data_IF_305555592832
#
_entry.id   IF_305555592832
#
_cell.length_a   1.000
_cell.length_b   1.000
_cell.length_c   1.000
_cell.angle_alpha   90.00
_cell.angle_beta   90.00
_cell.angle_gamma   90.00
#
_symmetry.space_group_name_H-M   'P 1'
#
loop_
_entity.id
_entity.type
_entity.pdbx_description
1 polymer ?
#
# COMPACT_ATOMS: atom_id res chain seq x y z
N UNK A 1 20.06 38.81 55.35
CA UNK A 1 19.66 37.45 54.99
C UNK A 1 19.18 37.26 53.40
N UNK A 2 20.14 36.21 53.19
CA UNK A 2 19.91 36.26 51.60
C UNK A 2 19.06 35.39 51.23
N UNK A 3 18.58 35.63 50.05
CA UNK A 3 17.34 34.64 49.65
C UNK A 3 17.52 34.53 47.63
N UNK A 4 18.50 33.78 47.76
CA UNK A 4 18.31 33.24 46.25
C UNK A 4 17.52 32.51 45.67
N UNK A 5 16.76 32.49 44.31
CA UNK A 5 15.87 32.14 43.65
C UNK A 5 15.42 32.20 42.18
N UNK A 6 16.51 30.97 41.79
CA UNK A 6 16.05 30.16 40.70
C UNK A 6 14.95 30.64 39.07
N UNK A 7 16.31 30.99 38.14
CA UNK A 7 15.63 31.26 36.73
C UNK A 7 15.22 29.80 36.17
N UNK A 8 14.31 29.70 35.91
CA UNK A 8 13.39 28.81 35.12
C UNK A 8 13.53 28.67 33.59
N UNK A 9 14.29 28.11 33.12
CA UNK A 9 14.28 28.18 32.08
C UNK A 9 13.65 26.81 31.75
N UNK A 10 12.29 27.12 30.66
CA UNK A 10 11.42 26.48 30.09
C UNK A 10 12.55 26.17 28.75
N UNK A 11 12.97 24.63 28.74
CA UNK A 11 13.16 23.96 27.60
C UNK A 11 12.16 23.42 26.65
N UNK A 12 11.37 23.70 25.80
CA UNK A 12 10.38 23.53 24.93
C UNK A 12 11.17 22.38 23.92
N UNK A 13 10.90 21.04 24.40
CA UNK A 13 11.93 19.78 23.47
C UNK A 13 10.57 19.40 22.75
N UNK A 14 10.92 19.98 21.42
CA UNK A 14 10.05 19.31 20.12
C UNK A 14 10.04 18.27 20.24
N UNK A 15 9.21 17.35 20.43
CA UNK A 15 8.90 15.92 20.29
C UNK A 15 8.96 16.05 18.73
N UNK A 16 9.74 14.95 18.31
CA UNK A 16 9.54 14.48 17.09
C UNK A 16 8.12 13.14 16.85
N UNK A 17 7.45 13.45 16.51
CA UNK A 17 6.41 12.71 16.54
C UNK A 17 6.69 11.59 15.57
N UNK A 18 6.93 10.67 16.46
CA UNK A 18 7.64 9.05 15.71
C UNK A 18 5.93 8.61 14.93
N UNK A 19 5.36 9.00 14.10
CA UNK A 19 4.84 7.97 13.75
C UNK A 19 5.01 6.66 13.64
N UNK A 20 4.02 5.74 14.84
CA UNK A 20 4.67 4.41 15.01
C UNK A 20 4.13 3.30 13.85
N UNK A 21 4.79 3.32 12.59
CA UNK A 21 4.84 2.74 11.57
C UNK A 21 5.89 1.53 11.84
N UNK A 22 5.17 -0.21 12.74
CA UNK A 22 6.08 -1.01 12.75
C UNK A 22 7.11 -1.18 11.17
N UNK A 23 8.19 -0.93 11.62
CA UNK A 23 9.57 -1.02 10.82
C UNK A 23 9.43 -2.54 10.46
N UNK A 24 10.01 -3.07 9.66
CA UNK A 24 9.65 -4.38 8.87
C UNK A 24 10.41 -4.65 9.69
N UNK A 25 11.16 -6.24 10.39
CA UNK A 25 13.02 -6.39 10.49
C UNK A 25 13.88 -6.46 9.46
N UNK A 26 13.35 -6.13 8.13
CA UNK A 26 14.40 -6.12 7.33
C UNK A 26 15.02 -4.45 6.92
N UNK A 27 15.93 -3.72 6.67
CA UNK A 27 16.18 -2.91 6.64
C UNK A 27 15.96 -2.10 5.07
N UNK A 28 15.52 -1.03 4.44
CA UNK A 28 15.31 -1.68 2.83
C UNK A 28 16.65 -1.46 2.15
N UNK A 29 16.52 -1.67 0.78
CA UNK A 29 17.48 -1.71 0.01
C UNK A 29 17.04 -0.96 -1.41
N UNK A 30 17.43 -0.37 -1.55
CA UNK A 30 17.81 0.53 -2.96
C UNK A 30 18.08 -0.64 -4.17
N UNK A 31 18.92 -1.09 -3.70
CA UNK A 31 19.66 -2.03 -5.27
C UNK A 31 19.19 -3.25 -5.14
N UNK A 32 18.51 -3.75 -4.71
CA UNK A 32 16.81 -5.02 -4.12
C UNK A 32 15.85 -4.82 -5.30
N UNK A 33 15.50 -3.46 -5.08
CA UNK A 33 14.67 -2.65 -5.77
C UNK A 33 14.63 -1.99 -7.10
N UNK A 34 15.98 -2.03 -7.59
CA UNK A 34 16.25 -1.49 -8.90
C UNK A 34 15.33 -1.90 -10.08
N UNK A 35 14.87 -3.01 -9.91
CA UNK A 35 14.36 -3.59 -10.85
C UNK A 35 13.03 -2.80 -11.65
N UNK A 36 12.11 -2.24 -10.37
CA UNK A 36 11.07 -0.72 -10.81
C UNK A 36 11.28 0.35 -11.69
N UNK A 37 12.77 0.41 -11.60
CA UNK A 37 13.07 1.75 -12.71
C UNK A 37 14.11 0.84 -13.94
N UNK A 38 14.06 -0.39 -14.27
CA UNK A 38 13.93 -0.90 -15.51
C UNK A 38 13.13 -0.91 -16.35
N UNK A 39 13.66 -0.46 -17.96
CA UNK A 39 12.04 -0.47 -18.76
C UNK A 39 12.27 -2.06 -19.54
N UNK A 40 11.54 -2.71 -18.96
CA UNK A 40 10.55 -3.88 -19.79
C UNK A 40 9.73 -3.95 -20.88
N UNK A 41 9.45 -4.85 -21.59
CA UNK A 41 8.27 -4.83 -22.80
C UNK A 41 6.75 -5.25 -22.10
N UNK A 42 7.00 -5.68 -20.97
CA UNK A 42 5.60 -6.67 -20.48
C UNK A 42 4.68 -5.55 -20.24
N UNK A 43 3.97 -5.83 -19.82
CA UNK A 43 2.28 -5.24 -18.98
C UNK A 43 1.67 -6.14 -18.13
N UNK A 44 1.87 -5.35 -16.68
CA UNK A 44 0.57 -6.22 -16.05
C UNK A 44 -0.87 -5.25 -16.20
N UNK A 45 -1.64 -5.73 -16.40
CA UNK A 45 -2.76 -5.35 -16.19
C UNK A 45 -4.02 -6.07 -15.32
N UNK A 46 -5.14 -5.27 -15.09
CA UNK A 46 -5.82 -5.86 -14.00
C UNK A 46 -7.57 -5.01 -13.68
N UNK A 47 -8.05 -5.63 -12.90
CA UNK A 47 -9.35 -4.96 -12.63
C UNK A 47 -9.21 -5.14 -10.45
N UNK A 48 -9.43 -3.85 -10.54
CA UNK A 48 -9.51 -3.77 -9.11
C UNK A 48 -11.05 -3.46 -8.83
N UNK A 49 -11.41 -4.52 -7.57
CA UNK A 49 -12.84 -4.48 -7.19
C UNK A 49 -12.98 -5.00 -5.65
N UNK A 50 -14.14 -4.31 -4.66
CA UNK A 50 -14.50 -4.73 -3.19
C UNK A 50 -16.01 -5.23 -3.77
N UNK A 51 -15.60 -6.58 -2.44
CA UNK A 51 -16.68 -7.37 -2.69
C UNK A 51 -17.24 -6.72 -1.01
N UNK A 52 -18.50 -6.59 -0.57
CA UNK A 52 -19.77 -6.39 0.46
C UNK A 52 -19.60 -7.44 1.01
N UNK A 53 -20.00 -7.71 2.35
CA UNK A 53 -20.83 -8.70 2.67
C UNK A 53 -21.85 -9.45 1.73
N UNK A 54 -23.21 -8.81 1.47
CA UNK A 54 -23.83 -9.44 0.63
C UNK A 54 -23.04 -10.28 -0.07
N UNK A 55 -22.38 -10.21 -0.78
CA UNK A 55 -21.38 -10.36 -1.95
C UNK A 55 -21.53 -9.32 -3.46
N UNK A 56 -22.18 -8.36 -3.13
CA UNK A 56 -22.34 -7.35 -4.23
C UNK A 56 -20.82 -6.92 -4.82
N UNK A 57 -20.36 -6.61 -6.00
CA UNK A 57 -19.06 -6.41 -6.27
C UNK A 57 -19.30 -5.26 -6.84
N UNK A 58 -18.12 -3.65 -6.14
CA UNK A 58 -17.74 -2.98 -6.47
C UNK A 58 -16.23 -2.27 -7.01
N UNK A 59 -16.59 -1.71 -8.33
CA UNK A 59 -15.40 -1.79 -8.97
C UNK A 59 -14.87 -0.15 -8.46
N UNK A 60 -13.43 -0.49 -8.11
CA UNK A 60 -12.56 0.80 -7.94
C UNK A 60 -12.47 1.69 -8.30
N UNK A 61 -13.56 2.86 -8.70
CA UNK A 61 -13.20 3.42 -9.80
C UNK A 61 -12.39 4.89 -9.33
N UNK A 62 -10.73 5.21 -10.20
CA UNK A 62 -10.07 6.29 -9.51
C UNK A 62 -9.42 5.95 -8.02
N UNK A 63 -9.00 4.71 -7.81
CA UNK A 63 -7.99 4.26 -7.01
C UNK A 63 -6.85 4.46 -7.48
N UNK A 64 -5.82 4.54 -6.74
CA UNK A 64 -4.08 4.56 -6.77
C UNK A 64 -3.88 3.24 -6.72
N UNK A 65 -3.76 2.65 -7.79
CA UNK A 65 -3.02 1.14 -7.51
C UNK A 65 -1.42 1.49 -7.62
N UNK A 66 -0.75 0.43 -6.79
CA UNK A 66 0.73 0.64 -7.05
C UNK A 66 1.76 -0.16 -7.08
N UNK A 67 1.87 -0.29 -8.08
CA UNK A 67 3.22 -1.16 -8.47
C UNK A 67 4.31 -1.48 -7.49
N UNK A 68 5.03 -2.58 -6.64
CA UNK A 68 6.20 -2.48 -6.05
C UNK A 68 7.15 -3.62 -6.46
N UNK A 69 8.35 -4.19 -6.57
CA UNK A 69 9.36 -4.78 -6.77
C UNK A 69 9.12 -5.84 -5.21
N UNK A 70 8.82 -6.91 -5.57
CA UNK A 70 9.15 -8.02 -4.65
C UNK A 70 10.49 -8.16 -3.86
N UNK A 71 11.11 -7.47 -2.95
CA UNK A 71 12.03 -7.69 -2.32
C UNK A 71 11.84 -7.97 -0.69
N UNK A 72 13.10 -8.47 -0.62
CA UNK A 72 12.77 -9.10 1.18
C UNK A 72 12.34 -7.58 1.90
N UNK A 73 12.72 -6.48 1.88
CA UNK A 73 11.73 -5.30 2.75
C UNK A 73 9.82 -5.25 2.51
N UNK A 74 10.15 -5.30 1.18
CA UNK A 74 8.43 -5.35 0.62
C UNK A 74 7.72 -6.56 1.20
N UNK A 75 8.47 -7.89 0.92
CA UNK A 75 7.96 -9.10 1.23
C UNK A 75 7.65 -8.99 3.05
N UNK A 76 8.63 -8.36 3.68
CA UNK A 76 8.63 -8.33 5.31
C UNK A 76 6.76 -7.51 5.17
N UNK A 77 7.25 -6.35 4.96
CA UNK A 77 6.54 -5.02 4.85
C UNK A 77 4.72 -5.70 4.54
N UNK A 78 4.49 -5.89 3.68
CA UNK A 78 3.59 -6.81 3.07
C UNK A 78 2.82 -7.87 4.56
N UNK A 79 3.84 -8.58 4.85
CA UNK A 79 3.17 -9.51 5.82
C UNK A 79 2.67 -9.11 7.04
N UNK A 80 3.57 -7.92 7.10
CA UNK A 80 2.95 -7.39 8.41
C UNK A 80 1.98 -5.95 8.58
N UNK A 81 1.71 -5.52 7.09
CA UNK A 81 0.33 -4.49 7.21
C UNK A 81 -0.56 -5.49 6.52
N UNK A 82 -0.43 -6.40 6.23
CA UNK A 82 -1.59 -7.13 5.97
C UNK A 82 -2.17 -8.70 7.23
N UNK A 83 -1.39 -8.24 7.71
CA UNK A 83 -1.41 -9.34 8.60
C UNK A 83 -1.35 -11.40 7.85
N UNK A 84 -1.06 -11.41 6.85
CA UNK A 84 -0.61 -12.46 6.13
C UNK A 84 -1.85 -12.46 5.18
N UNK A 85 -3.22 -11.83 5.24
CA UNK A 85 -4.11 -12.02 4.73
C UNK A 85 -4.06 -10.88 3.05
N UNK A 86 -4.92 -11.21 1.76
CA UNK A 86 -4.30 -10.65 0.46
C UNK A 86 -5.46 -9.63 0.69
N UNK A 87 -6.19 -8.77 1.37
CA UNK A 87 -7.18 -7.79 1.85
C UNK A 87 -7.41 -7.63 3.68
N UNK A 88 -7.63 -6.58 3.91
CA UNK A 88 -7.61 -6.31 5.19
C UNK A 88 -8.44 -5.11 5.20
N UNK A 89 -9.39 -4.62 6.13
CA UNK A 89 -10.22 -3.68 7.00
C UNK A 89 -10.36 -2.19 6.50
N UNK A 90 -10.72 -1.54 6.64
CA UNK A 90 -10.01 -0.06 6.63
C UNK A 90 -9.81 0.16 7.96
N UNK A 91 -10.28 -0.03 9.02
CA UNK A 91 -9.73 0.00 10.39
C UNK A 91 -8.13 -0.79 10.55
N UNK A 92 -7.46 -0.99 9.63
CA UNK A 92 -6.38 -2.02 9.79
C UNK A 92 -5.48 -1.28 8.16
N UNK A 93 -6.07 -0.38 7.62
CA UNK A 93 -4.99 -0.25 5.87
C UNK A 93 -4.25 0.73 6.73
N UNK A 94 -3.05 0.09 6.22
CA UNK A 94 -2.05 1.04 6.69
C UNK A 94 -2.11 1.98 6.06
N UNK A 95 -1.53 3.28 6.54
CA UNK A 95 -1.31 4.79 6.24
C UNK A 95 -0.56 4.78 4.41
N UNK A 96 -1.44 5.89 3.94
CA UNK A 96 -0.99 6.17 2.55
C UNK A 96 0.65 6.26 2.10
N UNK A 97 0.96 6.76 3.42
CA UNK A 97 2.04 7.42 2.99
C UNK A 97 3.48 6.43 3.34
N UNK A 98 4.39 5.64 2.66
CA UNK A 98 5.28 4.59 3.18
C UNK A 98 6.95 5.37 3.33
N UNK A 99 6.61 6.62 3.18
CA UNK A 99 8.05 7.26 3.10
C UNK A 99 8.83 7.75 2.25
N UNK A 100 9.43 8.28 1.82
CA UNK A 100 9.64 8.82 0.59
C UNK A 100 10.82 7.89 -0.12
N UNK A 101 11.41 7.42 0.75
CA UNK A 101 12.54 6.39 -0.32
C UNK A 101 11.85 5.39 -0.51
N UNK A 102 11.29 4.87 0.30
CA UNK A 102 10.06 3.17 -0.34
C UNK A 102 9.11 4.00 -1.57
N UNK A 103 8.51 5.25 -0.92
CA UNK A 103 7.62 5.86 -2.48
C UNK A 103 8.59 5.98 -3.77
N UNK A 104 9.90 6.29 -3.75
CA UNK A 104 10.17 6.65 -4.72
C UNK A 104 10.92 5.30 -5.62
N UNK A 105 10.76 4.19 -4.82
CA UNK A 105 10.45 2.63 -5.74
C UNK A 105 8.98 2.20 -6.14
N UNK A 106 8.17 2.77 -6.00
CA UNK A 106 6.96 2.67 -6.10
C UNK A 106 6.53 3.18 -7.42
N UNK A 107 5.64 2.37 -8.56
CA UNK A 107 4.97 3.04 -9.35
C UNK A 107 3.51 3.03 -9.10
N UNK A 108 3.18 4.20 -9.99
CA UNK A 108 1.08 4.34 -9.48
C UNK A 108 0.59 4.68 -10.57
N UNK A 109 -0.50 4.15 -10.53
CA UNK A 109 -1.54 4.53 -11.79
C UNK A 109 -2.87 4.77 -11.40
N UNK A 110 -3.86 5.07 -11.76
CA UNK A 110 -4.83 5.45 -11.51
C UNK A 110 -6.13 4.37 -12.09
N UNK A 111 -6.84 3.48 -11.31
CA UNK A 111 -8.20 2.79 -12.16
C UNK A 111 -8.90 3.72 -12.27
N UNK A 112 -9.43 3.08 -14.09
CA UNK A 112 -10.96 4.11 -14.58
C UNK A 112 -12.04 3.51 -13.98
N UNK A 113 -12.92 4.38 -14.37
CA UNK A 113 -14.00 4.45 -14.02
C UNK A 113 -14.77 3.11 -13.91
N UNK A 114 -14.26 1.64 -14.74
CA UNK A 114 -14.53 0.57 -14.97
C UNK A 114 -13.62 -0.66 -14.09
N UNK A 115 -12.47 0.61 -12.89
CA UNK A 115 -12.19 -0.55 -11.93
C UNK A 115 -10.37 -0.74 -12.66
N UNK A 116 -10.43 -0.53 -14.15
CA UNK A 116 -9.38 -1.48 -14.87
C UNK A 116 -7.99 -0.49 -14.10
N UNK A 117 -7.01 -0.84 -14.53
CA UNK A 117 -5.77 -0.51 -14.67
C UNK A 117 -4.70 -1.38 -15.47
N UNK A 118 -3.98 -0.81 -16.03
CA UNK A 118 -2.33 -1.12 -16.10
C UNK A 118 -1.28 -0.43 -16.04
N UNK A 119 -0.15 -1.16 -15.97
CA UNK A 119 1.49 -0.96 -15.90
C UNK A 119 2.41 -1.13 -17.32
N UNK A 120 2.43 -0.27 -17.91
CA UNK A 120 3.46 -0.46 -19.16
C UNK A 120 4.73 -0.87 -18.87
N UNK A 121 5.43 -1.46 -19.71
CA UNK A 121 7.34 -1.52 -19.37
C UNK A 121 7.48 -2.19 -18.51
N UNK A 122 6.71 -3.26 -17.85
CA UNK A 122 7.55 -3.78 -16.52
C UNK A 122 8.84 -4.78 -16.84
N UNK A 123 9.51 -4.73 -16.17
CA UNK A 123 10.98 -5.52 -16.48
C UNK A 123 10.25 -7.42 -16.06
N UNK A 124 10.89 -7.81 -16.21
CA UNK A 124 10.38 -9.73 -15.98
C UNK A 124 11.05 -9.41 -14.18
N UNK A 125 9.92 -9.75 -13.18
CA UNK A 125 10.23 -9.52 -12.23
C UNK A 125 9.37 -10.33 -11.31
N UNK A 126 9.37 -10.36 -9.53
CA UNK A 126 7.76 -10.48 -9.64
C UNK A 126 7.56 -9.19 -8.43
N UNK A 127 6.53 -8.86 -8.21
CA UNK A 127 5.77 -7.35 -7.78
C UNK A 127 4.65 -7.90 -6.98
N UNK A 128 4.41 -6.77 -5.85
CA UNK A 128 3.29 -6.75 -5.35
C UNK A 128 2.38 -5.39 -6.40
N UNK A 129 0.85 -5.76 -6.66
CA UNK A 129 0.49 -4.94 -6.98
C UNK A 129 -0.46 -4.46 -5.81
N UNK A 130 -0.97 -3.27 -5.52
CA UNK A 130 -1.82 -3.02 -4.29
C UNK A 130 -2.68 -2.00 -4.30
N UNK A 131 -3.65 -1.61 -3.59
CA UNK A 131 -4.33 -1.06 -4.02
C UNK A 131 -5.04 -0.65 -2.41
N UNK A 132 -5.57 0.69 -1.91
CA UNK A 132 -6.79 0.97 -1.38
C UNK A 132 -7.76 1.87 -1.58
N UNK A 133 -9.01 1.58 -1.07
CA UNK A 133 -9.96 2.90 -1.02
C UNK A 133 -11.04 2.31 -0.46
N UNK A 134 -11.30 3.69 0.35
CA UNK A 134 -11.82 3.70 2.01
C UNK A 134 -12.83 5.00 1.56
N UNK A 135 -14.31 4.48 1.66
CA UNK A 135 -14.92 5.38 1.99
C UNK A 135 -16.31 5.86 3.15
N UNK A 136 -16.09 6.78 3.38
CA UNK A 136 -17.36 7.11 4.66
C UNK A 136 -18.65 7.72 3.51
N UNK A 137 -19.26 6.51 3.74
CA UNK A 137 -20.90 6.91 3.45
C UNK A 137 -21.45 8.69 4.45
N UNK A 138 -22.03 9.73 3.99
CA UNK A 138 -22.39 10.71 5.06
C UNK A 138 -23.55 9.92 5.95
N UNK A 139 -23.27 10.28 6.77
CA UNK A 139 -24.37 10.00 7.99
C UNK A 139 -23.67 8.35 8.47
N UNK A 140 -22.82 7.51 8.08
CA UNK A 140 -21.91 6.28 8.24
C UNK A 140 -21.15 6.82 9.47
N UNK A 141 -21.38 5.69 10.37
CA UNK A 141 -19.95 5.86 11.78
C UNK A 141 -19.20 4.86 11.73
N UNK A 142 -19.41 3.89 10.53
CA UNK A 142 -18.58 2.63 9.79
C UNK A 142 -18.00 2.77 8.37
N UNK A 143 -16.49 3.68 8.15
CA UNK A 143 -15.83 3.31 6.79
C UNK A 143 -15.96 2.29 6.17
N UNK A 144 -16.54 2.03 4.67
CA UNK A 144 -16.42 0.77 4.01
C UNK A 144 -14.98 1.10 2.93
N UNK A 145 -14.86 -0.22 2.39
CA UNK A 145 -13.76 -0.49 1.54
C UNK A 145 -12.76 -1.48 2.19
N UNK A 146 -11.65 -1.48 1.49
CA UNK A 146 -10.53 -2.14 1.83
C UNK A 146 -9.45 -1.50 1.51
N UNK A 147 -8.09 -2.41 2.30
CA UNK A 147 -7.03 -2.48 1.66
C UNK A 147 -6.81 -3.53 0.76
N UNK A 148 -6.08 -3.55 -0.52
CA UNK A 148 -5.50 -5.29 -0.67
C UNK A 148 -4.41 -5.10 -1.93
N UNK A 149 -3.91 -6.48 -1.92
CA UNK A 149 -3.17 -6.98 -3.22
C UNK A 149 -2.98 -7.67 -3.34
N UNK A 150 -2.43 -8.45 -4.74
CA UNK A 150 -2.21 -9.28 -5.03
C UNK A 150 -0.10 -9.23 -5.71
N UNK A 151 0.17 -10.39 -5.42
CA UNK A 151 1.55 -10.65 -5.84
C UNK A 151 1.49 -11.56 -7.58
N UNK A 152 2.48 -10.96 -8.41
CA UNK A 152 2.40 -11.51 -9.76
C UNK A 152 3.76 -11.58 -10.09
N UNK A 153 3.78 -12.20 -10.93
CA UNK A 153 5.29 -12.96 -11.63
C UNK A 153 5.16 -12.60 -12.88
N UNK A 154 6.19 -11.77 -13.61
CA UNK A 154 5.93 -11.62 -15.18
C UNK A 154 7.25 -12.16 -15.71
N UNK A 155 7.73 -13.35 -15.85
CA UNK A 155 8.22 -14.03 -16.84
C UNK A 155 8.80 -13.32 -18.48
N UNK A 156 9.77 -13.93 -18.75
CA UNK A 156 10.30 -13.17 -20.03
C UNK A 156 9.94 -13.64 -20.96
N UNK A 157 8.64 -14.62 -21.36
CA UNK A 157 8.39 -14.93 -22.26
C UNK A 157 6.70 -14.77 -22.62
N UNK A 158 6.16 -13.30 -21.12
CA UNK A 158 4.79 -13.15 -21.08
C UNK A 158 4.90 -11.49 -21.62
N UNK A 159 4.42 -11.78 -22.55
CA UNK A 159 4.20 -10.16 -22.95
C UNK A 159 2.56 -9.69 -21.99
N UNK A 160 1.93 -9.90 -21.39
CA UNK A 160 1.29 -9.52 -20.66
C UNK A 160 0.29 -10.50 -19.54
N UNK A 161 0.60 -10.14 -18.07
CA UNK A 161 0.01 -10.21 -17.30
C UNK A 161 -1.54 -9.67 -17.03
N UNK A 162 -2.03 -10.49 -16.36
CA UNK A 162 -3.61 -9.81 -16.10
C UNK A 162 -3.96 -10.82 -14.93
N UNK A 163 -4.50 -9.51 -13.79
CA UNK A 163 -5.22 -10.11 -12.65
C UNK A 163 -6.43 -8.90 -12.07
N UNK A 164 -6.72 -9.92 -10.99
CA UNK A 164 -7.69 -9.14 -10.32
C UNK A 164 -7.45 -8.57 -9.09
N UNK A 165 -7.64 -7.62 -8.15
CA UNK A 165 -7.39 -7.08 -6.89
C UNK A 165 -8.97 -7.03 -6.19
N UNK A 166 -8.60 -8.30 -5.33
CA UNK A 166 -10.16 -8.36 -4.34
C UNK A 166 -10.09 -7.51 -3.11
N UNK A 167 -10.41 -6.69 -2.77
CA UNK A 167 -10.85 -6.34 -1.44
C UNK A 167 -12.06 -7.28 -0.78
N UNK A 168 -12.01 -7.11 0.19
CA UNK A 168 -13.36 -7.46 0.57
C UNK A 168 -13.68 -7.35 2.33
N UNK A 169 -15.06 -7.02 2.61
CA UNK A 169 -15.47 -6.54 3.59
C UNK A 169 -15.60 -7.91 4.44
N UNK A 170 -14.61 -7.76 6.06
CA UNK A 170 -14.51 -9.36 6.98
C UNK A 170 -16.23 -8.71 7.44
N UNK A 171 -16.63 -10.19 7.32
CA UNK A 171 -18.05 -10.42 8.61
C UNK A 171 -16.96 -10.28 9.95
N UNK A 172 -17.84 -9.94 11.21
CA UNK A 172 -17.27 -10.32 12.35
C UNK A 172 -17.64 -11.71 12.32
N UNK A 173 -16.42 -12.19 12.85
CA UNK A 173 -16.19 -13.82 13.52
C UNK A 173 -16.47 -13.81 14.50
#
# INVERSE_FOLDING_TARGET
MRFGGVILACVMTAGCQSTSSVAPPVPFDAQAARVIREKGVHRIEGQALFVTRDGSAHKLAGATVRLVPATPYSVARFQALYRGRQSIPPMWAPPADAGPTYSSYTRTTRASAQGTFAFDRVAPGTYFVATSKIYSARGSFTPEGAAMYEMVRVGPDQPAVSITLVGRQEGRF
#
